data_IF_370327382480
#
_entry.id   IF_370327382480
#
_cell.length_a   1.000
_cell.length_b   1.000
_cell.length_c   1.000
_cell.angle_alpha   90.00
_cell.angle_beta   90.00
_cell.angle_gamma   90.00
#
_symmetry.space_group_name_H-M   'P 1'
#
loop_
_entity.id
_entity.type
_entity.pdbx_description
1 polymer ?
#
# COMPACT_ATOMS: atom_id res chain seq x y z
N UNK A 1 5.16 75.78 78.39
CA UNK A 1 6.67 76.44 78.79
C UNK A 1 7.75 76.47 77.82
N UNK A 2 8.50 77.72 77.67
CA UNK A 2 9.28 77.92 76.29
C UNK A 2 8.57 77.95 75.22
N UNK A 3 7.44 78.64 75.55
CA UNK A 3 6.30 79.22 74.01
C UNK A 3 5.73 80.20 74.13
N UNK A 4 5.96 81.35 73.59
CA UNK A 4 5.24 82.80 73.93
C UNK A 4 3.80 82.61 73.54
N UNK A 5 3.41 81.40 72.66
CA UNK A 5 1.95 81.46 72.20
C UNK A 5 1.65 80.00 72.71
N UNK A 6 1.47 79.97 73.72
CA UNK A 6 0.84 78.16 74.24
C UNK A 6 -0.68 78.04 73.95
N UNK A 7 -0.78 76.73 73.51
CA UNK A 7 -1.77 76.57 73.00
C UNK A 7 -2.87 76.49 74.00
N UNK A 8 -4.31 77.34 74.05
CA UNK A 8 -5.25 77.61 75.46
C UNK A 8 -5.95 76.17 75.52
N UNK A 9 -5.46 75.12 74.47
CA UNK A 9 -6.45 73.99 75.07
C UNK A 9 -5.19 72.82 75.76
N UNK A 10 -3.80 73.30 75.64
CA UNK A 10 -3.04 72.00 76.14
C UNK A 10 -2.77 72.69 78.02
N UNK A 11 -2.68 71.47 78.95
CA UNK A 11 -2.63 71.97 80.08
C UNK A 11 -0.98 71.62 80.11
N UNK A 12 0.40 71.65 79.43
CA UNK A 12 1.40 71.67 79.30
C UNK A 12 1.70 71.41 78.11
N UNK A 13 1.90 72.81 77.45
CA UNK A 13 2.79 72.90 76.07
C UNK A 13 4.42 72.96 75.83
N UNK A 14 5.11 72.00 75.27
CA UNK A 14 6.44 71.74 75.36
C UNK A 14 6.86 71.96 73.91
N UNK A 15 7.85 73.27 73.95
CA UNK A 15 8.60 73.29 72.47
C UNK A 15 9.92 73.01 72.86
N UNK A 16 10.41 72.07 72.06
CA UNK A 16 12.12 71.78 71.56
C UNK A 16 12.54 73.21 70.83
N UNK A 17 13.59 73.80 71.66
CA UNK A 17 13.97 75.03 70.94
C UNK A 17 15.26 74.22 69.26
N UNK A 18 15.53 73.51 69.57
CA UNK A 18 16.34 72.58 68.76
C UNK A 18 16.07 71.40 67.99
N UNK A 19 14.39 71.22 68.23
CA UNK A 19 13.71 69.58 68.58
C UNK A 19 14.94 68.37 68.54
N UNK A 20 15.55 68.93 70.17
CA UNK A 20 16.38 67.71 70.38
C UNK A 20 16.10 67.55 71.96
N UNK A 21 15.21 67.91 72.65
CA UNK A 21 14.65 67.43 74.47
C UNK A 21 13.53 66.90 74.28
N UNK A 22 13.11 66.21 74.99
CA UNK A 22 11.68 65.17 75.62
C UNK A 22 11.26 65.45 76.36
N UNK A 23 10.33 64.71 77.11
CA UNK A 23 9.46 65.02 78.67
C UNK A 23 10.19 63.54 79.22
N UNK A 24 10.81 63.64 80.47
CA UNK A 24 10.81 62.65 81.63
C UNK A 24 9.77 62.60 82.34
N UNK A 25 9.31 61.83 82.48
CA UNK A 25 8.09 61.20 83.57
C UNK A 25 8.81 60.37 84.44
N UNK A 26 8.14 60.28 85.74
CA UNK A 26 8.42 59.41 86.79
C UNK A 26 9.25 58.41 86.47
N UNK A 27 10.64 57.86 87.17
CA UNK A 27 11.25 56.57 86.66
C UNK A 27 11.44 56.12 88.15
N UNK A 28 10.79 55.03 87.79
CA UNK A 28 10.54 54.16 89.13
C UNK A 28 11.12 52.04 88.69
N UNK A 29 11.52 51.59 89.47
CA UNK A 29 11.74 50.22 90.25
C UNK A 29 10.54 49.83 89.92
N UNK A 30 10.21 48.52 89.94
CA UNK A 30 9.23 47.59 90.25
C UNK A 30 8.90 47.66 91.34
N UNK A 31 9.60 47.88 92.50
CA UNK A 31 9.77 47.82 94.19
C UNK A 31 8.80 49.18 94.30
N UNK A 32 9.59 50.05 93.60
CA UNK A 32 8.75 51.56 94.07
C UNK A 32 7.41 51.92 93.14
N UNK A 33 7.09 51.21 92.05
CA UNK A 33 5.56 50.98 91.14
C UNK A 33 4.68 50.43 92.37
N UNK A 34 5.30 49.42 92.87
CA UNK A 34 4.62 48.28 94.09
C UNK A 34 4.15 49.23 95.34
N UNK A 35 4.75 50.02 95.43
CA UNK A 35 4.90 50.53 96.69
C UNK A 35 3.89 51.84 96.69
N UNK A 36 4.18 52.51 95.33
CA UNK A 36 2.79 53.75 95.00
C UNK A 36 1.49 52.97 94.94
N UNK A 37 1.33 51.95 94.00
CA UNK A 37 0.20 51.37 93.59
C UNK A 37 -0.53 51.46 94.50
N UNK A 38 -0.28 51.39 95.99
CA UNK A 38 -1.38 50.97 97.32
C UNK A 38 -2.22 52.13 97.69
N UNK A 39 -0.94 53.39 97.22
CA UNK A 39 -2.23 54.73 97.06
C UNK A 39 -3.25 55.51 95.95
N UNK A 40 -2.81 54.73 94.98
CA UNK A 40 -3.52 55.24 93.58
C UNK A 40 -5.15 54.49 93.80
N UNK A 41 -5.73 55.41 93.05
CA UNK A 41 -7.00 55.22 92.53
C UNK A 41 -7.57 55.92 91.52
N UNK A 42 -9.15 55.87 91.16
CA UNK A 42 -9.55 56.01 89.87
C UNK A 42 -9.36 57.63 89.69
N UNK A 43 -9.15 58.70 90.86
CA UNK A 43 -8.63 60.11 90.63
C UNK A 43 -7.47 60.28 89.94
N UNK A 44 -6.40 59.41 89.90
CA UNK A 44 -5.29 59.33 89.29
C UNK A 44 -5.16 58.79 88.14
N UNK A 45 -5.90 58.15 87.30
CA UNK A 45 -5.99 57.74 86.05
C UNK A 45 -5.38 58.76 85.19
N UNK A 46 -4.83 58.24 84.03
CA UNK A 46 -3.85 59.13 83.78
C UNK A 46 -2.29 59.20 84.06
N UNK A 47 -2.15 58.92 85.27
CA UNK A 47 -0.70 59.61 85.67
C UNK A 47 0.05 58.05 84.69
N UNK A 48 1.18 58.94 84.24
CA UNK A 48 2.35 58.09 83.55
C UNK A 48 3.60 58.13 84.20
N UNK A 49 4.20 56.68 84.37
CA UNK A 49 6.11 56.61 84.68
C UNK A 49 6.25 55.91 83.68
N UNK A 50 8.00 55.39 84.28
CA UNK A 50 8.25 55.05 83.41
C UNK A 50 9.33 53.62 84.51
N UNK A 51 9.05 52.23 83.84
CA UNK A 51 9.35 51.72 85.14
C UNK A 51 10.58 50.81 84.29
N UNK A 52 12.13 51.85 85.30
CA UNK A 52 13.46 50.99 84.78
C UNK A 52 13.49 50.13 84.44
N UNK A 53 13.28 48.84 85.37
CA UNK A 53 13.31 47.44 85.00
C UNK A 53 12.56 46.58 84.19
N UNK A 54 11.37 47.47 83.35
CA UNK A 54 11.14 46.86 82.55
C UNK A 54 11.15 47.76 81.07
N UNK A 55 11.84 48.79 80.95
CA UNK A 55 12.45 49.28 80.27
C UNK A 55 11.03 50.24 79.31
N UNK A 56 10.04 49.99 80.14
CA UNK A 56 8.30 50.19 79.41
C UNK A 56 7.47 51.94 80.35
N UNK A 57 6.84 52.51 79.38
CA UNK A 57 6.08 53.14 79.94
C UNK A 57 4.87 52.54 80.34
N UNK A 58 4.50 52.61 81.71
CA UNK A 58 2.91 53.06 82.49
C UNK A 58 2.19 53.65 82.64
N UNK A 59 0.83 53.60 81.87
CA UNK A 59 -0.15 54.94 82.90
C UNK A 59 -0.99 54.15 83.64
N UNK A 60 -1.88 54.29 84.70
CA UNK A 60 -2.82 54.36 85.30
C UNK A 60 -3.85 54.49 85.15
N UNK A 61 -5.05 52.90 84.69
CA UNK A 61 -6.46 53.03 84.42
C UNK A 61 -6.67 51.89 85.54
N UNK A 62 -8.01 52.35 85.37
CA UNK A 62 -9.16 51.41 86.23
C UNK A 62 -8.60 50.46 86.94
N UNK A 63 -7.90 51.17 88.39
CA UNK A 63 -7.32 49.87 89.40
C UNK A 63 -6.08 49.06 88.70
N UNK A 64 -5.45 49.54 87.53
CA UNK A 64 -4.39 48.76 86.85
C UNK A 64 -3.53 49.61 86.20
N UNK A 65 -1.99 49.35 86.47
CA UNK A 65 -1.24 49.68 85.76
C UNK A 65 -1.48 49.16 84.05
N UNK A 66 -1.57 49.88 82.88
CA UNK A 66 -1.35 49.69 81.92
C UNK A 66 0.07 49.92 80.88
N UNK A 67 0.61 49.09 79.91
CA UNK A 67 1.97 49.43 79.24
C UNK A 67 1.12 50.18 77.82
N UNK A 68 2.17 51.05 77.46
CA UNK A 68 1.98 52.15 76.18
C UNK A 68 2.86 50.77 75.49
N UNK A 69 2.53 49.28 75.04
CA UNK A 69 3.21 49.04 73.90
C UNK A 69 3.42 50.02 72.55
N UNK A 70 3.99 50.01 71.97
CA UNK A 70 4.22 50.32 70.47
C UNK A 70 3.61 48.90 69.87
N UNK A 71 2.07 49.54 69.59
CA UNK A 71 1.25 48.23 69.13
C UNK A 71 2.31 47.45 68.14
N UNK A 72 2.44 45.94 68.86
CA UNK A 72 3.35 45.03 68.81
C UNK A 72 3.03 44.18 67.33
N UNK A 73 2.84 45.41 66.17
CA UNK A 73 2.98 45.15 64.71
C UNK A 73 3.52 46.33 64.30
N UNK A 74 4.96 46.38 63.78
CA UNK A 74 5.39 46.51 63.01
C UNK A 74 7.37 46.24 63.56
N UNK A 75 7.80 45.03 63.28
CA UNK A 75 9.04 44.34 62.64
C UNK A 75 8.73 45.44 61.13
N UNK A 76 10.02 46.77 61.44
CA UNK A 76 10.53 47.02 60.32
C UNK A 76 11.46 46.09 59.48
N UNK A 77 10.85 44.78 59.49
CA UNK A 77 11.02 43.84 57.64
C UNK A 77 9.77 43.70 57.44
N UNK A 78 9.45 43.72 56.07
CA UNK A 78 8.45 43.53 55.05
C UNK A 78 7.36 42.21 55.80
N UNK A 79 6.52 42.12 55.99
CA UNK A 79 5.55 41.39 55.52
C UNK A 79 5.71 40.04 56.18
N UNK A 80 6.02 39.89 57.75
CA UNK A 80 6.02 38.51 58.49
C UNK A 80 5.34 38.91 59.60
N UNK A 81 3.94 38.47 60.11
CA UNK A 81 3.30 38.28 60.86
C UNK A 81 3.89 36.98 61.79
N UNK A 82 4.51 37.15 63.26
CA UNK A 82 4.84 36.18 64.16
C UNK A 82 4.01 35.51 64.18
N UNK A 83 3.31 34.28 63.84
CA UNK A 83 2.77 33.28 64.06
C UNK A 83 3.50 32.60 64.41
N UNK A 84 3.97 31.78 65.04
CA UNK A 84 4.82 30.26 65.05
C UNK A 84 3.90 29.57 64.18
N UNK A 85 4.93 29.71 62.55
CA UNK A 85 4.23 28.99 61.40
C UNK A 85 4.56 27.26 62.40
N UNK A 86 3.12 26.64 62.34
CA UNK A 86 3.35 25.60 63.13
C UNK A 86 3.99 24.58 62.41
N UNK A 87 5.16 23.53 63.15
CA UNK A 87 5.76 22.95 62.25
C UNK A 87 5.56 22.01 61.16
N UNK A 88 5.72 22.42 59.99
CA UNK A 88 5.58 21.30 58.40
C UNK A 88 6.44 20.36 58.41
N UNK A 89 5.28 19.54 58.73
CA UNK A 89 6.37 17.77 57.77
C UNK A 89 7.28 18.23 56.81
N UNK A 90 8.07 17.14 56.92
CA UNK A 90 8.54 17.47 55.21
C UNK A 90 7.83 17.00 53.98
N UNK A 91 7.87 17.59 52.66
CA UNK A 91 7.03 17.54 51.67
C UNK A 91 5.41 17.80 52.07
N UNK A 92 5.36 18.81 53.30
CA UNK A 92 3.61 19.12 53.32
C UNK A 92 3.62 20.34 52.31
N UNK A 93 3.25 21.20 51.87
CA UNK A 93 2.80 22.61 52.03
C UNK A 93 1.67 23.01 52.99
N UNK A 94 1.64 24.21 52.93
CA UNK A 94 0.53 25.34 53.71
C UNK A 94 -0.32 25.42 52.69
N UNK A 95 -1.88 25.44 52.69
CA UNK A 95 -2.48 25.53 51.76
C UNK A 95 -4.17 26.71 52.32
N UNK A 96 -4.66 27.02 51.68
CA UNK A 96 -6.04 27.96 52.30
C UNK A 96 -7.10 26.91 52.79
N UNK A 97 -7.90 26.40 53.38
CA UNK A 97 -9.11 25.58 53.83
C UNK A 97 -10.49 26.81 53.25
N UNK A 98 -11.81 26.25 53.87
CA UNK A 98 -12.73 27.01 53.58
C UNK A 98 -13.21 27.67 54.69
N UNK A 99 -12.29 27.75 56.17
CA UNK A 99 -12.44 28.77 56.96
C UNK A 99 -11.57 29.65 56.57
N UNK A 100 -11.03 29.83 55.92
CA UNK A 100 -9.65 31.71 55.22
C UNK A 100 -8.93 30.61 56.26
N UNK A 101 -8.63 29.48 56.75
CA UNK A 101 -7.08 29.58 57.58
C UNK A 101 -6.43 28.35 57.33
N UNK A 102 -4.44 28.48 57.48
CA UNK A 102 -3.99 27.54 56.79
C UNK A 102 -3.99 26.27 57.10
N UNK A 103 -3.90 25.64 56.52
CA UNK A 103 -3.77 24.09 57.16
C UNK A 103 -2.96 23.33 55.73
N UNK A 104 -2.05 21.94 56.48
CA UNK A 104 -1.05 21.48 55.69
C UNK A 104 -1.72 20.42 54.19
N UNK A 105 -0.57 20.56 53.48
CA UNK A 105 -1.57 19.56 52.52
C UNK A 105 0.04 18.50 51.90
N UNK A 106 -0.53 17.39 52.33
CA UNK A 106 0.95 16.18 51.82
C UNK A 106 1.18 16.47 50.24
N UNK A 107 2.13 16.96 49.72
CA UNK A 107 3.24 16.91 48.29
C UNK A 107 4.00 16.35 48.22
N UNK A 108 4.16 14.58 49.13
CA UNK A 108 4.87 14.05 49.04
C UNK A 108 5.30 13.09 47.91
N UNK A 109 3.83 12.72 47.65
CA UNK A 109 3.57 11.43 46.74
C UNK A 109 4.46 11.79 45.55
N UNK A 110 5.22 10.90 45.47
CA UNK A 110 5.87 10.56 43.79
C UNK A 110 5.25 10.67 42.77
N UNK A 111 5.20 11.10 41.87
CA UNK A 111 4.93 11.21 40.44
C UNK A 111 3.09 12.22 40.25
N UNK A 112 2.71 12.88 41.71
CA UNK A 112 2.09 13.74 42.12
C UNK A 112 2.22 15.13 41.32
N UNK A 113 1.23 15.97 41.01
CA UNK A 113 1.32 17.07 40.70
C UNK A 113 0.19 18.04 42.16
N UNK A 114 0.30 19.13 42.16
CA UNK A 114 -0.84 20.00 42.79
C UNK A 114 -1.63 20.47 41.44
N UNK A 115 -3.01 19.88 41.82
CA UNK A 115 -3.96 20.72 40.94
C UNK A 115 -5.03 21.29 42.29
N UNK A 116 -5.55 22.44 41.20
CA UNK A 116 -6.42 23.25 42.08
C UNK A 116 -8.01 22.35 41.67
N UNK A 117 -8.80 22.31 43.15
CA UNK A 117 -9.93 21.37 43.00
C UNK A 117 -11.33 22.42 42.77
N UNK A 118 -10.93 23.70 42.58
CA UNK A 118 -11.97 24.80 42.67
C UNK A 118 -12.41 25.15 43.94
N UNK A 119 -11.65 24.80 45.00
CA UNK A 119 -11.72 25.25 46.68
C UNK A 119 -10.09 25.70 47.03
N UNK A 120 -9.38 24.70 47.09
CA UNK A 120 -7.75 24.53 47.48
C UNK A 120 -7.11 24.16 46.25
N UNK A 121 -6.06 23.64 46.74
CA UNK A 121 -4.86 22.63 46.10
C UNK A 121 -5.24 20.94 46.65
N UNK A 122 -5.03 20.06 45.50
CA UNK A 122 -4.88 18.81 45.92
C UNK A 122 -3.88 17.87 45.34
N UNK A 123 -2.65 17.57 45.85
CA UNK A 123 -1.68 16.66 45.51
C UNK A 123 -2.49 15.07 44.61
N UNK A 124 -2.51 15.21 43.31
CA UNK A 124 -3.27 14.66 42.40
C UNK A 124 -1.93 13.82 41.94
N UNK A 125 -1.89 12.24 41.71
CA UNK A 125 -1.13 11.22 40.51
C UNK A 125 -1.52 11.78 39.35
N UNK A 126 -1.03 12.00 37.97
CA UNK A 126 -1.17 11.78 36.57
C UNK A 126 -2.08 10.52 36.70
N UNK A 127 -3.23 10.50 35.97
CA UNK A 127 -3.59 9.28 35.11
C UNK A 127 -3.63 9.51 33.62
N UNK A 128 -4.14 8.06 33.06
CA UNK A 128 -4.08 8.23 31.84
C UNK A 128 -3.20 7.73 30.98
N UNK A 129 -2.80 8.27 30.04
CA UNK A 129 -1.66 8.04 28.88
C UNK A 129 -0.46 8.39 29.57
N UNK A 130 0.15 9.10 30.37
CA UNK A 130 1.04 9.92 31.08
C UNK A 130 1.38 9.54 32.17
N UNK A 131 2.57 9.35 32.41
CA UNK A 131 3.18 8.94 33.70
C UNK A 131 4.69 10.32 34.17
N UNK A 132 4.06 10.38 35.07
CA UNK A 132 5.48 11.96 36.28
C UNK A 132 6.70 10.72 37.28
N UNK A 133 7.18 11.00 36.55
CA UNK A 133 8.75 10.20 37.16
C UNK A 133 9.30 11.10 38.42
N UNK A 134 9.36 10.67 39.68
CA UNK A 134 10.11 11.45 40.49
C UNK A 134 11.03 12.65 39.89
N UNK A 135 11.97 11.95 39.13
CA UNK A 135 13.09 12.92 38.77
C UNK A 135 12.28 14.05 37.78
N UNK A 136 10.91 14.40 37.55
CA UNK A 136 10.22 15.42 37.05
C UNK A 136 10.39 15.38 35.55
N UNK A 137 10.96 13.84 34.83
CA UNK A 137 10.07 13.82 33.76
C UNK A 137 8.75 12.98 33.64
N UNK A 138 7.89 13.76 32.36
CA UNK A 138 6.75 13.02 31.92
C UNK A 138 6.61 12.13 30.67
N UNK A 139 6.79 11.06 31.06
CA UNK A 139 6.04 9.99 29.47
C UNK A 139 5.02 9.97 29.13
N UNK A 140 4.87 9.04 28.35
CA UNK A 140 4.18 7.97 27.70
C UNK A 140 4.06 6.84 28.39
N UNK A 141 3.13 6.23 28.92
CA UNK A 141 2.88 5.12 29.18
C UNK A 141 3.17 3.95 28.23
N UNK A 142 3.32 2.95 28.05
CA UNK A 142 3.52 1.74 27.09
C UNK A 142 2.31 1.69 26.63
N UNK A 143 2.06 1.65 25.32
CA UNK A 143 0.71 1.28 24.43
C UNK A 143 0.03 2.31 24.57
N UNK A 144 0.14 3.39 25.07
CA UNK A 144 -0.66 5.05 24.99
C UNK A 144 -1.08 5.27 23.90
N UNK A 145 0.01 5.21 22.89
CA UNK A 145 -0.30 5.25 21.56
C UNK A 145 -1.28 4.13 20.40
N UNK A 146 -2.62 4.29 20.87
CA UNK A 146 -3.49 3.36 20.14
C UNK A 146 -3.57 3.50 18.37
N UNK A 147 -3.73 2.71 17.90
CA UNK A 147 -4.29 2.44 16.58
C UNK A 147 -5.23 3.87 16.39
N UNK A 148 -6.49 4.24 17.12
CA UNK A 148 -7.86 5.00 16.91
C UNK A 148 -6.25 6.63 17.34
N UNK A 149 -5.50 6.73 17.98
CA UNK A 149 -4.96 7.57 17.87
C UNK A 149 -4.21 8.31 16.82
N UNK A 150 -4.03 7.19 15.80
CA UNK A 150 -2.92 6.92 14.94
C UNK A 150 -4.48 7.36 13.83
N UNK A 151 -4.62 8.05 13.64
CA UNK A 151 -6.14 8.53 12.53
C UNK A 151 -5.46 8.02 11.59
N UNK A 152 -6.40 7.64 10.60
CA UNK A 152 -5.86 7.48 8.51
C UNK A 152 -5.37 8.38 8.26
N UNK A 153 -3.96 8.38 7.56
CA UNK A 153 -3.11 9.16 6.73
C UNK A 153 -2.56 10.05 7.66
N UNK A 154 -2.20 9.49 9.45
CA UNK A 154 -1.84 10.29 9.94
C UNK A 154 -0.12 10.27 9.76
N UNK A 155 -0.05 8.94 9.59
CA UNK A 155 2.02 8.75 9.39
C UNK A 155 1.72 9.06 7.64
N UNK A 156 2.08 10.24 7.51
CA UNK A 156 2.36 10.56 5.58
C UNK A 156 3.73 10.09 5.59
N UNK A 157 3.97 10.12 4.22
CA UNK A 157 5.61 9.93 3.43
C UNK A 157 6.24 11.00 4.01
N UNK A 158 6.12 12.69 4.36
CA UNK A 158 7.21 13.50 4.84
C UNK A 158 7.29 13.03 6.19
N UNK A 159 6.40 12.43 7.18
CA UNK A 159 6.69 11.99 8.57
C UNK A 159 7.46 11.06 8.39
N UNK A 160 7.99 10.24 7.25
CA UNK A 160 8.71 9.23 7.38
C UNK A 160 9.86 9.35 6.69
N UNK A 161 11.04 10.17 7.25
CA UNK A 161 12.80 10.08 6.54
C UNK A 161 12.76 9.41 5.31
N UNK A 162 13.08 9.76 5.08
CA UNK A 162 14.24 8.90 3.86
C UNK A 162 14.98 7.73 3.82
N UNK A 163 14.84 6.51 3.52
CA UNK A 163 15.19 5.09 4.09
C UNK A 163 14.85 4.73 5.67
N UNK A 164 13.73 5.39 6.29
CA UNK A 164 13.74 5.14 7.56
C UNK A 164 13.03 3.80 8.01
N UNK A 165 12.34 3.26 7.36
CA UNK A 165 12.15 2.21 7.07
C UNK A 165 12.82 1.29 6.20
N UNK A 166 14.02 0.51 7.06
CA UNK A 166 15.33 -0.21 6.56
C UNK A 166 14.53 -1.44 6.16
N UNK A 167 15.67 -2.26 5.74
CA UNK A 167 15.29 -4.08 5.28
C UNK A 167 14.76 -4.70 7.36
N UNK A 168 15.82 -4.46 8.27
CA UNK A 168 15.17 -5.05 9.48
C UNK A 168 13.81 -4.77 9.91
N UNK A 169 13.41 -3.14 9.60
CA UNK A 169 11.88 -2.97 10.32
C UNK A 169 11.11 -3.41 9.22
N UNK A 170 11.45 -3.85 8.27
CA UNK A 170 10.33 -4.77 7.25
C UNK A 170 9.94 -6.38 7.87
N UNK A 171 9.05 -6.51 8.34
CA UNK A 171 8.79 -8.19 8.52
C UNK A 171 8.82 -8.87 7.27
N UNK A 172 9.64 -10.38 7.52
CA UNK A 172 9.80 -11.05 6.28
C UNK A 172 8.38 -11.97 5.71
N UNK A 173 6.95 -11.51 6.34
CA UNK A 173 5.93 -11.79 5.96
C UNK A 173 5.21 -10.72 5.28
N UNK A 174 5.45 -9.28 5.10
CA UNK A 174 5.06 -8.19 5.05
C UNK A 174 4.58 -8.59 3.37
N UNK A 175 4.84 -9.23 2.39
CA UNK A 175 4.62 -9.52 0.84
C UNK A 175 4.29 -10.85 0.52
N UNK A 176 4.04 -11.63 1.75
CA UNK A 176 2.77 -12.78 0.74
C UNK A 176 3.84 -13.75 0.50
N UNK A 177 3.97 -14.99 -0.24
CA UNK A 177 4.41 -16.03 -0.91
C UNK A 177 4.96 -15.47 -2.39
N UNK A 178 5.03 -14.46 -3.07
CA UNK A 178 5.31 -14.06 -4.30
C UNK A 178 6.01 -13.09 -3.90
N UNK A 179 6.79 -12.95 -2.96
CA UNK A 179 7.57 -11.55 -3.09
C UNK A 179 8.51 -11.24 -2.15
N UNK A 180 10.03 -11.48 -1.94
CA UNK A 180 10.73 -11.52 -0.94
C UNK A 180 11.52 -10.21 -1.00
N UNK A 181 12.02 -10.46 0.18
CA UNK A 181 12.77 -8.78 0.77
C UNK A 181 14.25 -9.37 0.07
N UNK A 182 14.58 -8.18 -0.57
CA UNK A 182 16.05 -8.36 -0.93
C UNK A 182 17.32 -7.61 0.13
N UNK A 183 18.66 -8.02 -0.37
CA UNK A 183 19.50 -7.77 1.09
C UNK A 183 19.94 -5.97 0.92
N UNK A 184 18.83 -5.38 0.15
CA UNK A 184 18.97 -4.14 0.45
C UNK A 184 17.62 -3.39 1.18
N UNK A 185 16.78 -4.77 1.06
CA UNK A 185 15.21 -3.68 2.14
C UNK A 185 14.56 -3.55 1.03
N UNK A 186 14.52 -3.57 -0.47
CA UNK A 186 13.37 -3.92 -1.38
C UNK A 186 12.83 -5.02 -1.86
N UNK A 187 11.42 -4.72 -2.11
CA UNK A 187 10.75 -5.91 -2.34
C UNK A 187 10.50 -6.44 -3.60
N UNK A 188 11.15 -7.47 -3.29
CA UNK A 188 11.38 -8.08 -5.06
C UNK A 188 10.21 -9.47 -5.42
N UNK A 189 10.27 -9.37 -6.38
CA UNK A 189 8.97 -10.57 -7.38
C UNK A 189 10.14 -11.47 -7.51
N UNK A 190 10.68 -12.75 -7.00
CA UNK A 190 11.82 -13.37 -7.27
C UNK A 190 11.63 -14.44 -8.47
N UNK A 191 12.04 -14.78 -9.09
CA UNK A 191 12.73 -15.66 -9.86
C UNK A 191 13.76 -15.89 -9.81
N UNK A 192 14.35 -17.58 -9.00
CA UNK A 192 15.22 -18.03 -8.50
C UNK A 192 16.23 -18.75 -9.24
N UNK A 193 15.51 -19.52 -10.39
CA UNK A 193 15.68 -20.30 -11.46
C UNK A 193 16.12 -19.21 -12.74
N UNK A 194 16.83 -19.08 -12.93
CA UNK A 194 17.06 -19.46 -14.72
C UNK A 194 16.19 -19.91 -15.41
N UNK A 195 15.65 -19.49 -16.47
CA UNK A 195 14.92 -20.47 -17.46
C UNK A 195 13.26 -20.44 -17.10
N UNK A 196 12.34 -19.76 -15.77
CA UNK A 196 11.52 -19.98 -15.71
C UNK A 196 10.96 -18.05 -16.19
N UNK A 197 9.31 -18.31 -16.12
CA UNK A 197 8.42 -17.14 -16.28
C UNK A 197 7.50 -17.06 -15.15
N UNK A 198 7.17 -15.68 -14.73
CA UNK A 198 6.44 -15.61 -13.70
C UNK A 198 4.60 -15.87 -14.22
N UNK A 199 4.28 -16.45 -13.45
CA UNK A 199 2.82 -17.01 -13.74
C UNK A 199 1.98 -15.72 -12.50
N UNK A 200 0.64 -15.41 -12.91
CA UNK A 200 0.33 -14.71 -11.73
C UNK A 200 -0.90 -16.16 -11.85
N UNK A 201 -0.67 -16.05 -10.03
CA UNK A 201 -2.19 -17.35 -9.71
C UNK A 201 -2.65 -16.72 -8.49
N UNK A 202 -4.03 -16.04 -8.76
CA UNK A 202 -4.78 -15.04 -7.92
C UNK A 202 -4.10 -14.05 -7.44
N UNK A 203 -3.83 -14.43 -6.15
CA UNK A 203 -2.99 -13.41 -5.14
C UNK A 203 -1.14 -13.67 -5.08
N UNK A 204 -1.29 -14.43 -5.43
CA UNK A 204 0.31 -15.42 -6.03
C UNK A 204 0.95 -15.25 -6.63
N UNK A 205 2.20 -15.40 -7.15
CA UNK A 205 2.76 -15.00 -8.20
C UNK A 205 3.88 -16.21 -8.04
N UNK A 206 3.90 -17.54 -8.90
CA UNK A 206 4.70 -18.60 -9.49
C UNK A 206 5.62 -18.38 -10.15
N UNK A 207 7.09 -18.79 -9.96
CA UNK A 207 7.99 -18.88 -11.38
C UNK A 207 7.54 -20.16 -11.50
N UNK A 208 7.81 -20.18 -13.21
CA UNK A 208 7.14 -21.51 -13.29
C UNK A 208 8.21 -21.90 -15.21
N UNK A 209 8.74 -23.03 -15.52
CA UNK A 209 9.06 -23.25 -16.84
C UNK A 209 8.41 -22.86 -17.29
N UNK A 210 8.60 -23.01 -18.82
CA UNK A 210 8.01 -23.33 -20.23
C UNK A 210 7.99 -24.94 -20.62
N UNK A 211 6.74 -25.49 -20.82
CA UNK A 211 7.03 -26.73 -21.72
C UNK A 211 5.93 -26.50 -22.84
N UNK A 212 6.46 -28.07 -23.01
CA UNK A 212 5.50 -28.63 -24.30
C UNK A 212 6.39 -28.00 -25.63
N UNK A 213 6.13 -26.98 -26.09
CA UNK A 213 7.13 -27.02 -27.47
C UNK A 213 7.78 -26.10 -27.40
N UNK A 214 8.06 -24.80 -26.75
CA UNK A 214 9.41 -24.72 -26.35
C UNK A 214 9.73 -24.42 -24.90
N UNK A 215 10.71 -24.14 -25.00
CA UNK A 215 12.22 -24.14 -23.71
C UNK A 215 12.60 -22.44 -23.67
N UNK A 216 12.51 -22.25 -22.59
CA UNK A 216 12.77 -20.99 -22.30
C UNK A 216 14.38 -20.84 -20.72
N UNK A 217 15.61 -20.21 -22.18
CA UNK A 217 16.71 -20.65 -21.42
C UNK A 217 17.38 -19.36 -20.43
N UNK A 218 18.16 -19.63 -19.39
CA UNK A 218 18.35 -18.93 -18.32
C UNK A 218 18.54 -17.03 -18.98
N UNK A 219 18.82 -16.88 -19.76
CA UNK A 219 18.98 -15.52 -20.69
C UNK A 219 17.87 -15.22 -20.95
N UNK A 220 16.98 -16.02 -21.23
CA UNK A 220 15.72 -14.96 -21.35
C UNK A 220 15.24 -15.68 -23.26
N UNK A 221 16.01 -16.31 -24.04
CA UNK A 221 15.89 -17.12 -25.01
C UNK A 221 15.43 -17.90 -25.32
N UNK A 222 14.32 -18.07 -25.92
CA UNK A 222 13.56 -19.35 -26.22
C UNK A 222 13.51 -20.16 -27.25
N UNK A 223 13.12 -21.17 -27.23
CA UNK A 223 13.73 -22.09 -28.78
C UNK A 223 12.29 -23.34 -28.89
N UNK A 224 11.82 -23.07 -30.02
CA UNK A 224 10.75 -24.12 -30.23
C UNK A 224 11.95 -25.40 -30.25
N UNK A 225 11.47 -26.19 -29.44
CA UNK A 225 12.00 -27.85 -29.36
C UNK A 225 10.63 -29.10 -29.78
N UNK A 226 9.68 -28.57 -30.06
CA UNK A 226 8.44 -29.38 -30.93
C UNK A 226 7.65 -28.63 -31.23
N UNK A 227 6.75 -29.52 -32.21
CA UNK A 227 5.87 -28.68 -32.86
C UNK A 227 4.20 -29.65 -32.50
N UNK A 228 3.31 -29.02 -31.66
CA UNK A 228 2.22 -30.07 -31.49
C UNK A 228 2.69 -31.40 -30.57
N UNK A 229 3.39 -30.88 -29.19
CA UNK A 229 3.92 -31.77 -28.61
C UNK A 229 4.79 -33.12 -29.12
N UNK A 230 5.76 -33.14 -30.14
CA UNK A 230 6.48 -33.69 -30.50
C UNK A 230 7.32 -33.32 -31.08
N UNK A 231 9.12 -33.40 -30.87
CA UNK A 231 10.14 -33.09 -31.28
C UNK A 231 10.49 -32.42 -32.15
N UNK A 232 11.18 -31.63 -32.35
CA UNK A 232 11.73 -31.40 -33.58
C UNK A 232 13.36 -31.18 -33.81
N UNK A 233 14.05 -31.74 -34.72
CA UNK A 233 15.25 -32.52 -35.04
C UNK A 233 16.35 -30.73 -34.64
N UNK A 234 16.90 -31.04 -34.30
CA UNK A 234 18.47 -30.14 -34.18
C UNK A 234 19.42 -29.87 -35.24
N UNK A 235 19.23 -30.30 -36.59
CA UNK A 235 19.57 -30.97 -37.56
C UNK A 235 19.11 -29.29 -38.40
N UNK A 236 20.09 -28.66 -39.18
CA UNK A 236 20.06 -27.53 -39.80
C UNK A 236 19.27 -28.22 -41.12
N UNK A 237 18.37 -26.81 -41.35
CA UNK A 237 17.81 -27.46 -43.14
C UNK A 237 18.74 -27.23 -43.59
N UNK A 238 18.68 -27.88 -45.08
CA UNK A 238 19.80 -27.43 -46.31
C UNK A 238 18.67 -26.84 -47.49
N UNK A 239 18.57 -26.31 -48.41
CA UNK A 239 17.96 -25.40 -49.31
C UNK A 239 17.00 -26.35 -50.06
N UNK A 240 15.98 -25.83 -50.14
CA UNK A 240 14.59 -26.93 -50.45
C UNK A 240 14.01 -28.16 -49.85
N UNK A 241 14.77 -27.75 -48.19
CA UNK A 241 14.09 -29.10 -47.28
C UNK A 241 13.16 -28.37 -46.39
N UNK A 242 11.92 -29.41 -46.16
CA UNK A 242 10.75 -29.32 -46.03
C UNK A 242 10.51 -30.33 -44.40
N UNK A 243 10.31 -29.20 -42.91
CA UNK A 243 10.02 -30.31 -42.05
C UNK A 243 9.02 -31.53 -41.88
N UNK A 244 9.11 -32.63 -42.16
CA UNK A 244 8.44 -33.62 -42.19
C UNK A 244 8.84 -34.64 -41.26
N UNK A 245 7.28 -35.16 -40.41
CA UNK A 245 7.04 -36.17 -39.50
C UNK A 245 7.84 -37.28 -39.68
N UNK A 246 9.40 -37.89 -39.51
CA UNK A 246 9.66 -39.44 -39.74
C UNK A 246 8.93 -40.88 -38.96
N UNK A 247 8.33 -40.11 -37.80
CA UNK A 247 8.36 -41.83 -37.13
C UNK A 247 8.72 -41.08 -35.98
N UNK A 248 9.66 -40.22 -35.08
CA UNK A 248 10.03 -40.34 -34.06
C UNK A 248 10.47 -38.37 -33.65
N UNK A 249 10.82 -37.65 -35.10
CA UNK A 249 10.79 -36.29 -34.61
C UNK A 249 10.33 -35.47 -35.99
N UNK A 250 10.16 -34.49 -35.99
CA UNK A 250 10.55 -33.32 -36.97
C UNK A 250 11.31 -33.08 -37.53
N UNK A 251 11.67 -33.82 -38.67
CA UNK A 251 12.99 -33.76 -39.33
C UNK A 251 12.39 -33.20 -40.77
N UNK A 252 14.04 -32.25 -41.18
CA UNK A 252 14.45 -31.49 -42.75
C UNK A 252 14.51 -32.90 -43.46
N UNK A 253 13.50 -33.03 -44.61
CA UNK A 253 14.30 -33.73 -45.50
C UNK A 253 14.15 -32.91 -46.85
N UNK A 254 14.32 -33.71 -47.74
CA UNK A 254 14.23 -33.26 -48.95
C UNK A 254 12.67 -33.89 -49.62
N UNK A 255 12.03 -32.26 -50.29
CA UNK A 255 10.76 -33.20 -50.92
C UNK A 255 11.36 -33.64 -52.40
N UNK A 256 10.93 -34.79 -52.48
CA UNK A 256 10.75 -36.06 -53.12
C UNK A 256 9.97 -35.19 -54.56
N UNK A 257 10.66 -34.48 -55.38
CA UNK A 257 9.82 -33.69 -56.87
C UNK A 257 10.75 -35.46 -57.46
N UNK A 258 9.00 -36.03 -58.17
CA UNK A 258 9.28 -36.80 -58.92
C UNK A 258 10.07 -36.34 -60.11
N UNK A 259 11.39 -36.46 -60.21
CA UNK A 259 12.53 -36.42 -61.10
C UNK A 259 11.83 -37.10 -62.55
N UNK A 260 11.30 -37.67 -63.53
CA UNK A 260 11.29 -37.85 -64.83
C UNK A 260 12.44 -37.41 -65.09
N UNK A 261 13.65 -38.65 -65.65
CA UNK A 261 14.82 -38.60 -65.83
C UNK A 261 15.27 -37.57 -67.04
N UNK A 262 16.01 -36.57 -67.08
CA UNK A 262 16.28 -36.24 -67.93
C UNK A 262 16.53 -34.37 -68.13
N UNK A 263 17.54 -34.09 -68.15
CA UNK A 263 18.32 -32.86 -68.40
C UNK A 263 17.90 -31.79 -69.16
N UNK A 264 16.85 -32.37 -69.89
CA UNK A 264 16.33 -31.41 -71.26
C UNK A 264 14.78 -31.71 -71.51
N UNK A 265 14.30 -32.00 -70.22
CA UNK A 265 12.76 -32.43 -70.10
C UNK A 265 11.92 -30.50 -70.38
N UNK A 266 11.43 -30.79 -71.44
CA UNK A 266 10.65 -29.90 -72.05
C UNK A 266 8.78 -30.39 -72.12
N UNK A 267 8.09 -29.47 -71.48
CA UNK A 267 7.08 -29.53 -71.70
C UNK A 267 6.42 -28.81 -72.43
N UNK A 268 5.53 -29.76 -73.43
CA UNK A 268 4.83 -28.76 -74.94
C UNK A 268 3.38 -29.02 -74.42
N UNK A 269 2.58 -28.02 -75.05
CA UNK A 269 1.00 -28.62 -75.16
C UNK A 269 0.08 -27.54 -76.31
N UNK A 270 -0.77 -28.70 -76.51
CA UNK A 270 -1.01 -28.06 -77.58
C UNK A 270 -2.61 -29.23 -77.98
N UNK A 271 -3.56 -28.23 -79.02
CA UNK A 271 -4.92 -28.98 -78.93
C UNK A 271 -5.46 -30.32 -80.05
N UNK A 272 -4.48 -31.35 -80.24
CA UNK A 272 -4.22 -32.29 -80.58
C UNK A 272 -3.74 -33.34 -80.21
N UNK A 273 -3.98 -35.12 -80.17
CA UNK A 273 -2.95 -35.68 -79.89
C UNK A 273 -1.34 -35.71 -80.37
N UNK A 274 -0.28 -35.93 -80.20
CA UNK A 274 0.69 -35.77 -80.27
C UNK A 274 1.31 -36.67 -81.23
N UNK A 275 2.22 -36.17 -82.51
CA UNK A 275 2.82 -37.33 -83.58
C UNK A 275 4.41 -37.20 -83.62
N UNK A 276 4.60 -38.39 -84.08
CA UNK A 276 6.38 -38.62 -84.49
C UNK A 276 6.91 -37.24 -85.14
N UNK A 277 5.81 -36.26 -85.55
CA UNK A 277 6.88 -34.95 -85.96
C UNK A 277 6.32 -33.28 -85.24
N UNK A 278 5.37 -33.62 -84.79
CA UNK A 278 4.50 -32.87 -83.67
C UNK A 278 4.81 -33.01 -82.20
N UNK A 279 4.88 -32.52 -81.61
CA UNK A 279 5.58 -31.00 -81.83
C UNK A 279 7.26 -30.82 -82.14
N UNK A 280 7.09 -30.10 -82.96
CA UNK A 280 9.01 -30.19 -83.80
C UNK A 280 9.76 -29.73 -82.77
N UNK A 281 11.22 -30.53 -82.97
CA UNK A 281 12.08 -30.14 -82.16
C UNK A 281 11.63 -30.91 -80.40
N UNK A 282 10.86 -31.98 -80.08
CA UNK A 282 10.77 -32.55 -78.60
C UNK A 282 11.81 -33.66 -79.15
N UNK A 283 12.47 -33.52 -78.16
CA UNK A 283 13.63 -34.92 -77.99
C UNK A 283 13.04 -36.30 -76.94
N UNK A 284 13.51 -37.39 -76.67
CA UNK A 284 12.86 -38.52 -75.87
C UNK A 284 12.88 -37.79 -74.55
N UNK A 285 12.18 -38.84 -73.62
CA UNK A 285 12.09 -37.12 -72.05
C UNK A 285 11.03 -36.36 -72.09
N UNK A 286 10.86 -35.58 -73.12
CA UNK A 286 10.09 -34.37 -73.10
C UNK A 286 8.17 -34.83 -73.34
N UNK A 287 7.51 -34.18 -71.92
CA UNK A 287 6.26 -34.05 -71.98
C UNK A 287 4.83 -33.24 -72.75
N UNK A 288 4.29 -33.89 -73.58
CA UNK A 288 3.62 -33.15 -74.09
C UNK A 288 1.69 -33.17 -73.40
N UNK A 289 1.39 -32.30 -72.96
CA UNK A 289 -0.04 -32.18 -72.84
C UNK A 289 -0.73 -31.57 -74.05
N UNK A 290 -1.78 -32.68 -74.40
CA UNK A 290 -3.09 -32.51 -75.09
C UNK A 290 -3.90 -31.48 -73.89
N UNK A 291 -4.82 -30.74 -74.70
CA UNK A 291 -5.27 -29.86 -74.03
C UNK A 291 -6.93 -29.72 -74.34
N UNK A 292 -6.62 -30.77 -75.57
CA UNK A 292 -8.59 -30.86 -76.15
C UNK A 292 -8.97 -31.96 -75.18
N UNK A 293 -8.31 -32.97 -75.30
CA UNK A 293 -8.34 -34.09 -74.01
C UNK A 293 -8.10 -34.48 -73.45
N UNK A 294 -7.78 -33.67 -72.54
CA UNK A 294 -6.66 -33.97 -71.13
C UNK A 294 -5.83 -34.89 -71.03
N UNK A 295 -4.99 -34.96 -71.79
CA UNK A 295 -4.21 -35.69 -72.14
C UNK A 295 -2.68 -35.90 -71.57
N UNK A 296 -2.21 -36.47 -70.57
CA UNK A 296 -0.46 -36.38 -70.51
C UNK A 296 0.64 -37.32 -71.43
N UNK A 297 1.12 -37.00 -72.62
CA UNK A 297 2.17 -37.97 -73.38
C UNK A 297 3.52 -37.60 -73.23
N UNK A 298 4.26 -38.84 -72.82
CA UNK A 298 5.74 -39.00 -72.79
C UNK A 298 6.32 -38.99 -74.00
N UNK A 299 7.79 -38.58 -74.32
CA UNK A 299 8.22 -39.12 -75.82
C UNK A 299 9.33 -40.24 -75.03
N UNK A 300 9.56 -41.38 -76.21
CA UNK A 300 10.03 -42.03 -75.80
C UNK A 300 10.83 -42.90 -76.98
N UNK A 301 11.87 -43.23 -76.85
CA UNK A 301 12.34 -43.78 -78.54
C UNK A 301 11.71 -43.29 -79.93
N UNK A 302 11.47 -41.90 -79.83
CA UNK A 302 11.28 -41.53 -81.10
C UNK A 302 9.61 -41.26 -81.18
N UNK A 303 8.74 -41.96 -80.02
CA UNK A 303 7.60 -42.13 -80.26
C UNK A 303 6.55 -41.84 -79.06
N UNK A 304 5.62 -40.88 -79.14
CA UNK A 304 4.53 -40.13 -78.12
C UNK A 304 3.72 -41.52 -77.15
N UNK A 305 4.00 -41.90 -76.13
CA UNK A 305 3.34 -42.66 -75.50
C UNK A 305 2.65 -42.10 -74.37
N UNK A 306 1.54 -41.96 -74.35
CA UNK A 306 0.05 -41.54 -73.79
C UNK A 306 0.76 -42.55 -72.29
N UNK A 307 0.71 -41.44 -71.07
CA UNK A 307 0.77 -42.09 -69.75
C UNK A 307 -0.26 -41.76 -69.10
N UNK A 308 -1.27 -40.74 -69.55
CA UNK A 308 -2.63 -40.89 -68.63
C UNK A 308 -3.69 -39.65 -69.60
N UNK A 309 -4.42 -38.77 -68.44
CA UNK A 309 -4.95 -38.03 -68.38
C UNK A 309 -5.34 -36.99 -67.29
N UNK A 310 -5.54 -35.94 -67.10
CA UNK A 310 -6.30 -35.23 -66.30
C UNK A 310 -7.67 -35.25 -65.92
N UNK A 311 -8.40 -36.28 -66.95
CA UNK A 311 -10.30 -36.59 -67.19
C UNK A 311 -10.33 -37.18 -65.50
N UNK A 312 -10.94 -36.92 -64.48
CA UNK A 312 -11.66 -37.15 -63.39
C UNK A 312 -11.74 -38.73 -63.32
N UNK A 313 -11.19 -39.24 -62.54
CA UNK A 313 -10.69 -40.69 -62.73
C UNK A 313 -11.98 -41.82 -62.67
N UNK A 314 -12.38 -42.53 -63.87
CA UNK A 314 -12.76 -43.91 -63.35
C UNK A 314 -11.71 -44.93 -63.21
N UNK A 315 -12.26 -45.58 -61.55
CA UNK A 315 -11.27 -45.80 -60.46
C UNK A 315 -10.83 -47.70 -61.15
N UNK A 316 -9.29 -47.55 -61.02
CA UNK A 316 -8.96 -49.52 -61.27
C UNK A 316 -8.28 -49.49 -59.81
N UNK A 317 -9.17 -50.91 -59.54
CA UNK A 317 -9.62 -51.35 -57.94
C UNK A 317 -8.55 -51.81 -57.30
N UNK A 318 -8.05 -50.90 -56.24
CA UNK A 318 -7.02 -51.54 -55.21
C UNK A 318 -7.79 -51.94 -54.22
N UNK A 319 -7.87 -53.08 -54.01
CA UNK A 319 -7.90 -53.88 -52.77
C UNK A 319 -8.06 -53.41 -51.25
N UNK A 320 -9.29 -53.26 -50.55
CA UNK A 320 -9.57 -53.06 -49.50
C UNK A 320 -8.72 -53.39 -48.35
N UNK A 321 -8.12 -52.82 -47.49
CA UNK A 321 -7.28 -53.03 -46.85
C UNK A 321 -6.92 -51.69 -45.53
N UNK A 322 -7.22 -50.34 -45.55
CA UNK A 322 -6.30 -49.44 -44.64
C UNK A 322 -7.84 -48.25 -44.65
N UNK A 323 -8.68 -48.00 -43.76
CA UNK A 323 -9.53 -47.14 -43.30
C UNK A 323 -8.58 -46.07 -43.11
N UNK A 324 -9.15 -44.87 -44.16
CA UNK A 324 -8.92 -43.23 -44.09
C UNK A 324 -9.60 -42.94 -44.71
N UNK A 325 -10.96 -42.04 -44.58
CA UNK A 325 -11.68 -40.45 -44.56
C UNK A 325 -12.25 -39.98 -46.02
N UNK A 326 -13.45 -39.79 -46.33
CA UNK A 326 -13.99 -39.05 -46.82
C UNK A 326 -13.71 -37.94 -47.78
N UNK A 327 -13.53 -38.41 -49.59
CA UNK A 327 -13.64 -37.46 -50.05
C UNK A 327 -14.56 -38.11 -51.25
N UNK A 328 -15.81 -37.70 -51.18
CA UNK A 328 -16.55 -38.03 -52.81
C UNK A 328 -16.63 -36.80 -53.75
N UNK A 329 -16.66 -36.74 -54.33
CA UNK A 329 -16.89 -35.95 -55.93
C UNK A 329 -18.30 -35.56 -55.52
N UNK A 330 -18.27 -34.08 -55.98
CA UNK A 330 -19.87 -33.43 -56.40
C UNK A 330 -20.62 -34.26 -57.82
N UNK A 331 -21.79 -33.90 -57.32
CA UNK A 331 -22.67 -34.66 -58.57
C UNK A 331 -23.52 -33.81 -59.30
N UNK A 332 -23.16 -34.16 -61.07
CA UNK A 332 -24.59 -33.19 -61.74
C UNK A 332 -25.68 -34.09 -61.68
N UNK A 333 -26.59 -33.42 -61.37
CA UNK A 333 -28.03 -33.80 -61.81
C UNK A 333 -28.96 -32.82 -62.66
N UNK A 334 -29.77 -34.17 -63.41
CA UNK A 334 -30.18 -33.32 -64.76
C UNK A 334 -31.65 -33.89 -64.78
N UNK A 335 -32.40 -32.84 -64.80
CA UNK A 335 -33.82 -33.32 -65.09
C UNK A 335 -34.71 -32.07 -65.44
N UNK A 336 -36.12 -31.92 -65.78
CA UNK A 336 -36.54 -31.66 -66.59
C UNK A 336 -36.86 -30.34 -65.86
N UNK A 337 -37.55 -30.04 -64.75
CA UNK A 337 -37.89 -28.90 -63.91
C UNK A 337 -36.86 -28.20 -63.24
N UNK A 338 -37.23 -27.12 -62.66
CA UNK A 338 -36.02 -26.62 -61.37
C UNK A 338 -36.22 -26.94 -60.10
N UNK A 339 -35.81 -27.17 -59.22
CA UNK A 339 -35.65 -27.76 -57.86
C UNK A 339 -36.01 -27.23 -56.76
N UNK A 340 -37.17 -27.85 -55.97
CA UNK A 340 -37.15 -27.36 -54.99
C UNK A 340 -36.88 -27.40 -53.93
N UNK A 341 -37.10 -26.50 -52.90
CA UNK A 341 -36.71 -26.39 -51.65
C UNK A 341 -37.02 -27.56 -50.78
N UNK A 342 -36.14 -28.52 -49.89
CA UNK A 342 -36.43 -28.91 -49.23
C UNK A 342 -36.47 -30.88 -50.28
N UNK A 343 -36.13 -30.81 -51.51
CA UNK A 343 -35.84 -31.85 -52.25
C UNK A 343 -34.53 -32.61 -51.75
N UNK A 344 -34.33 -34.20 -51.01
CA UNK A 344 -33.44 -34.33 -50.74
C UNK A 344 -32.80 -35.62 -51.65
N UNK A 345 -32.07 -34.38 -52.55
CA UNK A 345 -31.52 -35.37 -54.21
C UNK A 345 -29.74 -35.25 -53.81
N UNK A 346 -29.48 -34.82 -52.33
CA UNK A 346 -27.71 -35.21 -52.28
C UNK A 346 -26.89 -34.43 -51.38
N UNK A 347 -25.64 -34.06 -50.96
CA UNK A 347 -25.32 -33.67 -50.21
C UNK A 347 -24.83 -32.18 -50.81
N UNK A 348 -23.98 -30.94 -49.87
CA UNK A 348 -23.45 -29.94 -50.22
C UNK A 348 -22.00 -30.14 -51.07
N UNK A 349 -22.05 -29.20 -52.29
CA UNK A 349 -21.54 -29.52 -53.62
C UNK A 349 -21.93 -29.74 -54.59
N UNK A 350 -23.22 -30.58 -55.01
CA UNK A 350 -23.82 -30.87 -56.06
C UNK A 350 -24.42 -29.81 -56.66
N UNK A 351 -24.61 -29.60 -58.07
CA UNK A 351 -25.36 -28.80 -59.11
C UNK A 351 -26.27 -29.85 -60.18
N UNK A 352 -27.42 -28.92 -60.42
CA UNK A 352 -28.40 -29.43 -61.22
C UNK A 352 -28.71 -28.52 -62.21
N UNK A 353 -28.96 -28.98 -63.40
CA UNK A 353 -29.26 -28.62 -64.92
C UNK A 353 -30.78 -28.61 -64.59
N UNK A 354 -31.53 -27.66 -65.17
CA UNK A 354 -32.70 -27.44 -65.48
C UNK A 354 -32.85 -27.27 -67.14
N UNK A 355 -33.60 -29.00 -67.76
CA UNK A 355 -33.66 -28.51 -69.27
C UNK A 355 -34.23 -27.92 -69.62
N UNK A 356 -35.61 -27.24 -69.26
CA UNK A 356 -36.86 -26.74 -70.04
C UNK A 356 -36.54 -25.50 -69.11
N UNK A 357 -35.74 -24.90 -68.29
CA UNK A 357 -35.40 -23.72 -67.94
C UNK A 357 -33.78 -23.06 -68.43
N UNK A 358 -33.24 -24.06 -69.12
CA UNK A 358 -31.84 -24.53 -69.78
C UNK A 358 -31.00 -23.29 -68.71
N UNK A 359 -30.69 -23.94 -67.29
CA UNK A 359 -30.11 -23.33 -65.92
C UNK A 359 -29.60 -23.99 -65.05
N UNK A 360 -28.31 -23.96 -65.04
CA UNK A 360 -27.76 -24.56 -64.10
C UNK A 360 -27.74 -24.09 -62.13
N UNK A 361 -27.94 -24.99 -61.71
CA UNK A 361 -28.21 -24.27 -60.17
C UNK A 361 -27.09 -25.15 -59.91
N UNK A 362 -26.87 -24.50 -58.15
CA UNK A 362 -25.85 -24.90 -57.32
C UNK A 362 -26.71 -24.97 -55.74
N UNK A 363 -26.56 -25.50 -55.10
CA UNK A 363 -26.78 -26.24 -53.73
C UNK A 363 -26.20 -24.62 -52.46
N UNK A 364 -26.73 -24.57 -51.76
CA UNK A 364 -26.32 -23.79 -50.63
C UNK A 364 -26.91 -24.40 -49.53
N UNK A 365 -26.34 -24.26 -48.36
CA UNK A 365 -26.72 -24.77 -46.94
C UNK A 365 -27.32 -23.39 -46.41
N UNK A 366 -28.72 -23.24 -45.86
CA UNK A 366 -28.62 -22.18 -45.04
C UNK A 366 -28.91 -22.79 -43.54
N UNK A 367 -27.57 -21.76 -43.28
CA UNK A 367 -27.34 -23.07 -42.36
C UNK A 367 -27.45 -22.29 -40.65
N UNK A 368 -28.92 -21.22 -40.57
CA UNK A 368 -29.52 -20.17 -40.08
C UNK A 368 -30.52 -21.29 -39.59
N UNK A 369 -31.55 -22.42 -40.35
CA UNK A 369 -32.35 -22.51 -40.60
C UNK A 369 -32.56 -24.13 -40.80
N UNK A 370 -31.23 -24.56 -40.86
CA UNK A 370 -31.56 -26.33 -41.04
C UNK A 370 -31.64 -26.79 -42.97
N UNK A 371 -32.12 -25.56 -43.39
CA UNK A 371 -32.65 -26.01 -44.51
C UNK A 371 -31.55 -26.06 -45.58
N UNK A 372 -32.04 -26.54 -47.26
CA UNK A 372 -31.36 -26.32 -48.76
C UNK A 372 -32.20 -25.65 -49.49
N UNK A 373 -31.27 -24.69 -50.11
CA UNK A 373 -31.63 -23.57 -51.03
C UNK A 373 -31.11 -23.42 -51.93
N UNK A 374 -31.28 -23.48 -53.36
CA UNK A 374 -31.07 -23.81 -54.72
C UNK A 374 -30.99 -22.44 -55.28
N UNK A 375 -29.55 -21.83 -55.93
CA UNK A 375 -29.38 -20.58 -56.32
C UNK A 375 -29.12 -21.31 -57.90
N UNK A 376 -29.85 -20.29 -58.64
CA UNK A 376 -29.26 -19.96 -60.52
C UNK A 376 -27.78 -19.75 -60.08
N UNK A 377 -26.85 -20.67 -60.81
CA UNK A 377 -26.06 -19.51 -61.25
C UNK A 377 -26.20 -18.66 -62.66
#
# INVERSE_FOLDING_TARGET
MGTEEPNPNAVLDLVSEKRNQGLLVPRLSVSETEAITKNLSETDNGLLIFVEDKGRFYYWWDYNWHTLEPDGNTTSSEGSVGVEAPSLLEGHLWVGNETSQATSLNASSSGSILVGDGKTVASVTITGDLILQPDGTLTLKNTSVTTEKIADEAIIASKIANDAVTRSKIHSNVAGLGIRQAANGSLEVTNTGGGELLIGQGDSVVASGLSGDITLNADGSTKVTGLRGRSVSNNLPEEDQVLTWDGDEWTPQDVAFFSFGGSSERWYSGNNTPSFTYPSGADNGDFYYDTNDNRVYLKESGSWNLLGGFNSLAPASINAGAKADSYRTPVLYIGNNKPVEGDDIGFTGDFYYSRNEEKLYYRLLDVSNGKIKWQSL
#
